data_IF_316889054655
#
_entry.id   IF_316889054655
#
_cell.length_a   1.000
_cell.length_b   1.000
_cell.length_c   1.000
_cell.angle_alpha   90.00
_cell.angle_beta   90.00
_cell.angle_gamma   90.00
#
_symmetry.space_group_name_H-M   'P 1'
#
loop_
_entity.id
_entity.type
_entity.pdbx_description
1 polymer ?
#
# COMPACT_ATOMS: atom_id res chain seq x y z
N UNK A 1 -19.98 -1.39 -16.69
CA UNK A 1 -20.96 -1.41 -15.78
C UNK A 1 -20.06 -2.29 -14.22
N UNK A 2 -19.65 -1.95 -13.40
CA UNK A 2 -19.27 -2.88 -12.09
C UNK A 2 -20.52 -3.26 -11.61
N UNK A 3 -20.45 -4.83 -11.15
CA UNK A 3 -21.73 -5.56 -11.03
C UNK A 3 -21.36 -5.18 -8.98
N UNK A 4 -22.07 -4.55 -8.78
CA UNK A 4 -22.80 -4.15 -7.70
C UNK A 4 -22.75 -5.53 -6.61
N UNK A 5 -21.63 -6.17 -6.15
CA UNK A 5 -22.15 -7.92 -5.15
C UNK A 5 -22.63 -7.42 -4.10
N UNK A 6 -23.74 -8.21 -3.59
CA UNK A 6 -24.01 -8.07 -2.12
C UNK A 6 -23.33 -8.19 -0.88
N UNK A 7 -22.81 -7.95 0.21
CA UNK A 7 -22.53 -8.00 1.00
C UNK A 7 -22.07 -9.62 1.15
N UNK A 8 -23.04 -10.23 1.01
CA UNK A 8 -23.48 -11.94 1.31
C UNK A 8 -22.43 -12.53 0.36
N UNK A 9 -22.45 -12.27 -0.96
CA UNK A 9 -22.12 -12.56 -2.02
C UNK A 9 -20.10 -11.91 -2.03
N UNK A 10 -19.61 -11.00 -1.66
CA UNK A 10 -18.52 -10.69 -1.08
C UNK A 10 -17.66 -11.72 -0.04
N UNK A 11 -18.85 -12.07 1.20
CA UNK A 11 -18.36 -12.93 2.41
C UNK A 11 -18.17 -14.04 2.08
N UNK A 12 -19.00 -14.77 0.95
CA UNK A 12 -18.88 -16.17 0.06
C UNK A 12 -17.96 -16.09 -0.27
N UNK A 13 -17.31 -14.95 -1.36
CA UNK A 13 -16.38 -15.12 -2.13
C UNK A 13 -14.98 -15.10 -1.56
N UNK A 14 -14.74 -14.17 -0.36
CA UNK A 14 -13.42 -14.24 0.68
C UNK A 14 -13.58 -15.62 1.36
N UNK A 15 -14.65 -16.44 1.65
CA UNK A 15 -14.25 -17.73 2.15
C UNK A 15 -13.98 -19.24 1.29
N UNK A 16 -14.10 -18.84 -0.09
CA UNK A 16 -14.24 -19.00 -0.88
C UNK A 16 -12.79 -19.61 -1.16
N UNK A 17 -11.63 -18.39 -1.22
CA UNK A 17 -10.57 -17.63 -1.54
C UNK A 17 -9.62 -18.01 -0.72
N UNK A 18 -10.22 -17.77 0.83
CA UNK A 18 -9.34 -18.28 2.49
C UNK A 18 -9.26 -19.63 2.30
N UNK A 19 -10.10 -20.55 1.64
CA UNK A 19 -10.02 -22.03 1.72
C UNK A 19 -8.99 -22.53 -0.01
N UNK A 20 -9.00 -22.09 -0.64
CA UNK A 20 -8.22 -22.06 -1.91
C UNK A 20 -6.45 -21.82 -1.35
N UNK A 21 -6.44 -20.85 -0.52
CA UNK A 21 -5.36 -20.35 -0.08
C UNK A 21 -4.93 -21.36 0.99
N UNK A 22 -5.51 -21.62 2.04
CA UNK A 22 -5.18 -22.46 3.02
C UNK A 22 -4.58 -24.44 2.50
N UNK A 23 -5.28 -24.21 0.49
CA UNK A 23 -5.53 -25.68 0.10
C UNK A 23 -3.89 -25.87 -0.17
N UNK A 24 -3.06 -25.08 -0.30
CA UNK A 24 -1.61 -25.28 -0.59
C UNK A 24 -1.12 -25.97 -2.34
N UNK A 25 -2.13 -25.84 -2.94
CA UNK A 25 -2.24 -25.64 -3.91
C UNK A 25 -1.77 -24.64 -5.33
N UNK A 26 -0.61 -24.83 -5.71
CA UNK A 26 -0.25 -23.48 -5.84
C UNK A 26 -1.01 -23.27 -7.63
N UNK A 27 -1.53 -24.24 -8.11
CA UNK A 27 -2.33 -24.35 -9.36
C UNK A 27 -3.53 -23.42 -9.03
N UNK A 28 -4.28 -23.40 -8.36
CA UNK A 28 -5.42 -23.66 -7.74
C UNK A 28 -5.43 -22.10 -7.43
N UNK A 29 -4.37 -21.44 -6.17
CA UNK A 29 -4.08 -20.63 -5.72
C UNK A 29 -3.77 -19.49 -7.10
N UNK A 30 -2.90 -19.46 -7.45
CA UNK A 30 -2.42 -18.62 -9.29
C UNK A 30 -3.65 -18.62 -9.94
N UNK A 31 -4.69 -19.33 -10.00
CA UNK A 31 -6.01 -19.63 -11.00
C UNK A 31 -6.52 -18.56 -10.57
N UNK A 32 -6.82 -18.67 -8.99
CA UNK A 32 -7.99 -17.97 -7.61
C UNK A 32 -7.56 -16.38 -8.32
N UNK A 33 -6.17 -16.17 -7.95
CA UNK A 33 -5.99 -14.50 -7.75
C UNK A 33 -5.59 -14.19 -9.02
N UNK A 34 -5.37 -14.39 -10.30
CA UNK A 34 -5.75 -13.96 -11.67
C UNK A 34 -6.87 -13.91 -11.72
N UNK A 35 -8.33 -14.51 -11.34
CA UNK A 35 -9.79 -14.36 -11.53
C UNK A 35 -9.62 -12.89 -10.58
N UNK A 36 -9.67 -12.87 -9.71
CA UNK A 36 -10.13 -11.50 -9.23
C UNK A 36 -9.75 -10.10 -10.05
N UNK A 37 -8.59 -10.21 -11.28
CA UNK A 37 -8.36 -9.22 -12.13
C UNK A 37 -9.37 -8.93 -12.94
N UNK A 38 -10.41 -9.68 -13.15
CA UNK A 38 -12.04 -9.18 -13.68
C UNK A 38 -13.34 -9.01 -12.36
N UNK A 39 -13.19 -9.72 -11.29
CA UNK A 39 -14.06 -10.35 -10.60
C UNK A 39 -13.50 -10.02 -9.29
N UNK A 40 -12.54 -8.97 -9.01
CA UNK A 40 -12.13 -8.08 -7.42
C UNK A 40 -12.67 -7.19 -6.51
N UNK A 41 -12.61 -6.97 -5.73
CA UNK A 41 -13.31 -6.04 -5.00
C UNK A 41 -12.39 -5.37 -4.02
N UNK A 42 -12.44 -4.29 -2.95
CA UNK A 42 -11.37 -4.04 -2.14
C UNK A 42 -11.61 -4.65 -1.21
N UNK A 43 -12.82 -4.82 -0.40
CA UNK A 43 -12.93 -5.56 0.52
C UNK A 43 -12.11 -7.37 0.56
N UNK A 44 -11.10 -7.97 -0.67
CA UNK A 44 -10.65 -8.90 -0.56
C UNK A 44 -9.21 -8.44 -0.66
N UNK A 45 -8.61 -7.30 -0.42
CA UNK A 45 -7.18 -6.68 -0.29
C UNK A 45 -6.98 -7.28 1.06
N UNK A 46 -7.61 -7.19 2.24
CA UNK A 46 -7.08 -8.28 3.74
C UNK A 46 -6.56 -9.86 2.98
N UNK A 47 -7.72 -10.65 2.88
CA UNK A 47 -7.03 -11.73 1.86
C UNK A 47 -5.89 -12.04 1.18
N UNK A 48 -5.59 -11.02 0.44
CA UNK A 48 -4.64 -10.72 -0.54
C UNK A 48 -3.32 -10.74 0.04
N UNK A 49 -3.17 -9.99 1.16
CA UNK A 49 -1.96 -9.49 2.12
C UNK A 49 -2.10 -10.38 3.11
N UNK A 50 -2.97 -10.93 3.53
CA UNK A 50 -2.85 -12.35 4.19
C UNK A 50 -2.22 -13.67 3.38
N UNK A 51 -2.48 -13.80 2.29
CA UNK A 51 -1.86 -14.53 1.46
C UNK A 51 -0.06 -14.37 0.85
N UNK A 52 -0.20 -13.25 0.93
CA UNK A 52 1.46 -12.67 0.19
C UNK A 52 2.81 -12.71 1.58
N UNK A 53 1.82 -12.24 2.90
CA UNK A 53 2.51 -12.33 3.57
C UNK A 53 2.88 -14.00 4.49
N UNK A 54 2.26 -14.94 4.35
CA UNK A 54 2.57 -16.31 4.69
C UNK A 54 2.83 -17.16 3.59
N UNK A 55 2.94 -16.75 1.89
CA UNK A 55 3.92 -17.84 1.22
C UNK A 55 4.86 -17.33 0.82
N UNK A 56 5.52 -18.86 0.70
CA UNK A 56 6.45 -19.16 0.58
C UNK A 56 6.83 -19.47 -0.97
N UNK A 57 5.96 -19.40 -1.87
CA UNK A 57 6.01 -20.06 -3.10
C UNK A 57 6.40 -18.66 -3.64
N UNK A 58 7.56 -18.76 -4.31
CA UNK A 58 7.64 -17.29 -5.67
C UNK A 58 6.53 -17.12 -6.12
N UNK A 59 5.82 -18.42 -7.47
CA UNK A 59 4.84 -17.93 -7.96
C UNK A 59 3.96 -17.30 -7.61
N UNK A 60 3.30 -17.63 -6.42
CA UNK A 60 1.84 -17.18 -5.82
C UNK A 60 2.08 -15.66 -5.30
N UNK A 61 3.38 -15.59 -4.74
CA UNK A 61 4.10 -14.15 -4.41
C UNK A 61 4.49 -13.35 -5.30
N UNK A 62 4.84 -13.49 -6.75
CA UNK A 62 4.82 -12.67 -7.80
C UNK A 62 3.39 -12.44 -8.49
N UNK A 63 2.59 -13.37 -8.14
CA UNK A 63 1.14 -12.88 -8.94
C UNK A 63 0.22 -12.35 -8.07
N UNK A 64 0.28 -12.51 -7.20
CA UNK A 64 -0.31 -11.59 -5.88
C UNK A 64 0.25 -9.93 -6.23
N UNK A 65 1.57 -9.85 -6.18
CA UNK A 65 2.05 -8.24 -6.43
C UNK A 65 2.08 -8.00 -7.83
N UNK A 66 1.84 -8.77 -8.50
CA UNK A 66 1.44 -8.08 -10.17
C UNK A 66 0.19 -8.19 -10.23
N UNK A 67 -1.05 -8.72 -9.24
CA UNK A 67 -2.78 -8.12 -9.11
C UNK A 67 -2.95 -7.22 -8.10
N UNK A 68 -1.96 -6.48 -7.04
CA UNK A 68 -1.92 -5.67 -6.54
C UNK A 68 -1.52 -4.24 -7.21
N UNK A 69 -0.38 -4.25 -7.92
CA UNK A 69 -0.07 -3.49 -8.93
C UNK A 69 -1.11 -2.98 -10.28
N UNK A 70 -1.83 -4.05 -10.44
CA UNK A 70 -2.73 -3.57 -11.52
C UNK A 70 -4.11 -2.84 -10.86
N UNK A 71 -4.33 -2.57 -9.51
CA UNK A 71 -5.69 -2.34 -9.14
C UNK A 71 -6.05 -1.39 -9.54
N UNK A 72 -7.26 -0.97 -9.71
CA UNK A 72 -7.75 0.40 -10.47
C UNK A 72 -9.30 1.35 -10.04
N UNK A 73 -9.11 0.67 -8.50
CA UNK A 73 -10.49 0.72 -7.69
C UNK A 73 -9.93 1.81 -6.76
N UNK A 74 -10.09 2.95 -6.17
CA UNK A 74 -9.24 3.84 -5.48
C UNK A 74 -9.88 3.92 -4.07
N UNK A 75 -11.37 2.71 -3.94
CA UNK A 75 -11.42 2.03 -2.49
C UNK A 75 -10.66 1.12 -1.95
N UNK A 76 -9.57 0.61 -2.64
CA UNK A 76 -8.58 -0.31 -2.38
C UNK A 76 -7.26 0.50 -1.49
N UNK A 77 -7.10 1.89 -1.56
CA UNK A 77 -6.30 2.31 -0.61
C UNK A 77 -6.73 2.38 0.99
N UNK A 78 -7.68 2.19 0.87
CA UNK A 78 -7.90 2.54 2.69
C UNK A 78 -7.33 1.06 3.23
N UNK A 79 -8.06 -0.14 3.09
CA UNK A 79 -7.43 -0.68 3.51
C UNK A 79 -5.68 -1.64 3.16
N UNK A 80 -4.89 -0.96 2.43
CA UNK A 80 -3.46 -0.94 2.29
C UNK A 80 -2.83 0.04 3.46
N UNK A 81 -3.50 1.28 3.28
CA UNK A 81 -3.00 2.28 4.59
C UNK A 81 -3.09 1.52 5.52
N UNK A 82 -4.50 0.80 6.50
CA UNK A 82 -4.65 -0.04 7.41
C UNK A 82 -3.77 -1.05 7.48
N UNK A 83 -3.46 -1.53 6.79
CA UNK A 83 -2.71 -3.10 6.58
C UNK A 83 -0.65 -2.28 7.13
N UNK A 84 -0.77 -1.35 6.40
CA UNK A 84 0.66 -0.42 6.95
C UNK A 84 0.90 -0.58 8.53
N UNK A 85 0.31 0.05 9.01
CA UNK A 85 0.09 0.07 10.44
C UNK A 85 -0.05 -1.39 11.34
N UNK A 86 -0.10 -2.19 10.80
CA UNK A 86 -0.41 -3.94 11.24
C UNK A 86 0.91 -4.47 11.32
N UNK A 87 1.69 -4.90 12.22
CA UNK A 87 2.84 -5.75 12.61
C UNK A 87 2.82 -6.75 11.75
N UNK A 88 1.28 -7.37 11.52
CA UNK A 88 1.43 -8.73 10.70
C UNK A 88 2.28 -8.95 9.31
N UNK A 89 1.70 -7.59 8.64
CA UNK A 89 2.40 -7.57 7.19
C UNK A 89 3.57 -6.23 7.19
N UNK A 90 4.50 -6.18 8.35
CA UNK A 90 5.78 -5.84 8.40
C UNK A 90 6.71 -6.06 7.39
N UNK A 91 6.63 -7.67 7.17
CA UNK A 91 7.82 -7.92 5.90
C UNK A 91 7.46 -7.99 5.02
N UNK A 92 6.16 -7.20 4.21
CA UNK A 92 5.57 -6.64 3.13
C UNK A 92 5.15 -5.55 3.00
N UNK A 93 5.40 -4.65 3.81
CA UNK A 93 5.53 -3.03 3.89
C UNK A 93 5.94 -2.88 2.52
N UNK A 94 7.07 -2.69 1.79
CA UNK A 94 7.77 -2.42 0.78
C UNK A 94 6.47 -2.84 -0.26
N UNK A 95 5.93 -4.18 -0.62
CA UNK A 95 5.15 -4.19 -1.58
C UNK A 95 4.06 -3.76 -1.53
N UNK A 96 3.58 -3.74 -0.43
CA UNK A 96 1.97 -2.51 -0.21
C UNK A 96 2.27 -1.06 -0.50
N UNK A 97 3.25 -0.36 -0.31
CA UNK A 97 3.88 0.89 -0.71
C UNK A 97 3.76 1.27 -1.88
N UNK A 98 4.93 -0.01 -2.94
CA UNK A 98 4.41 -0.22 -3.93
C UNK A 98 3.63 -0.30 -4.78
N UNK A 99 2.57 -0.35 -4.40
CA UNK A 99 1.31 -0.89 -4.51
C UNK A 99 0.62 0.51 -5.26
N UNK A 100 0.51 1.62 -4.20
CA UNK A 100 0.40 2.62 -4.80
C UNK A 100 0.71 3.69 -6.04
N UNK A 101 1.80 3.74 -6.30
CA UNK A 101 2.29 4.55 -7.55
C UNK A 101 2.45 3.64 -8.46
N UNK A 102 3.06 1.95 -7.91
CA UNK A 102 2.69 1.05 -9.25
C UNK A 102 0.95 1.17 -10.00
N UNK A 103 0.37 1.27 -9.55
CA UNK A 103 -1.22 1.20 -9.92
C UNK A 103 -1.90 2.62 -9.96
N UNK A 104 -0.74 3.47 -9.43
CA UNK A 104 -1.64 4.87 -9.34
C UNK A 104 -2.88 4.99 -8.47
N UNK A 105 -2.94 4.62 -7.40
CA UNK A 105 -4.08 4.81 -6.84
C UNK A 105 -3.55 6.32 -5.98
N UNK A 106 -4.64 7.14 -5.52
CA UNK A 106 -4.35 8.21 -5.08
C UNK A 106 -4.14 8.30 -3.24
N UNK A 107 -2.56 8.53 -2.71
CA UNK A 107 -2.23 8.23 -1.73
C UNK A 107 -2.10 9.58 -1.08
N UNK A 108 -2.33 10.84 -1.50
CA UNK A 108 -2.28 11.93 -1.22
C UNK A 108 -3.76 12.10 0.20
N UNK A 109 -4.35 11.98 -0.17
CA UNK A 109 -5.66 11.20 1.63
C UNK A 109 -4.95 10.81 2.71
N UNK A 110 -3.94 10.05 2.32
CA UNK A 110 -3.06 9.53 3.57
C UNK A 110 -2.06 10.15 3.98
N UNK A 111 -1.57 11.36 3.40
CA UNK A 111 -0.21 11.99 3.40
C UNK A 111 0.38 11.80 4.86
N UNK A 112 -0.76 12.19 5.83
CA UNK A 112 -0.10 12.20 7.44
C UNK A 112 0.30 10.75 7.55
N UNK A 113 -0.18 9.39 7.56
CA UNK A 113 -0.37 8.48 7.76
C UNK A 113 1.32 7.80 7.26
N UNK A 114 1.33 8.62 6.10
CA UNK A 114 2.62 8.26 5.14
C UNK A 114 4.02 8.24 5.53
N UNK A 115 3.85 9.64 5.99
CA UNK A 115 4.83 10.65 6.79
C UNK A 115 4.90 9.85 8.15
N UNK A 116 4.44 9.33 8.98
CA UNK A 116 4.19 9.25 10.14
C UNK A 116 4.99 7.33 10.21
N UNK A 117 4.43 6.51 9.14
CA UNK A 117 4.93 5.33 9.02
C UNK A 117 6.78 5.36 8.44
N UNK A 118 6.90 6.73 7.46
CA UNK A 118 8.32 6.64 7.21
C UNK A 118 9.39 6.99 8.41
N UNK A 119 8.65 7.96 9.27
CA UNK A 119 9.84 8.17 10.50
C UNK A 119 9.93 7.29 11.26
N UNK A 120 9.23 6.22 11.40
CA UNK A 120 9.02 5.25 12.64
C UNK A 120 9.87 3.71 11.58
N UNK A 121 10.15 3.89 10.18
CA UNK A 121 10.58 2.78 9.71
C UNK A 121 11.81 2.46 9.29
N UNK A 122 12.21 1.70 8.73
CA UNK A 122 13.58 1.81 7.76
C UNK A 122 13.75 1.91 6.82
N UNK A 123 15.00 2.01 6.11
CA UNK A 123 15.37 2.94 5.21
C UNK A 123 15.13 2.31 3.86
N UNK A 124 14.35 1.19 3.49
CA UNK A 124 13.72 0.71 2.16
C UNK A 124 12.35 1.09 2.10
N UNK A 125 11.83 1.19 3.50
CA UNK A 125 10.41 1.50 3.39
C UNK A 125 9.92 2.63 3.72
N UNK A 126 11.14 4.05 4.25
CA UNK A 126 10.98 5.13 3.94
C UNK A 126 11.35 5.42 2.70
N UNK A 127 12.31 4.99 1.63
CA UNK A 127 12.57 5.31 0.29
C UNK A 127 10.81 5.45 -0.67
N UNK A 128 9.82 3.80 -0.26
CA UNK A 128 9.03 3.53 -0.97
C UNK A 128 7.99 5.01 -0.58
N UNK A 129 8.22 5.32 0.69
CA UNK A 129 6.98 6.52 0.96
C UNK A 129 7.27 7.57 0.67
N UNK A 130 8.98 7.97 0.52
CA UNK A 130 9.35 9.18 -0.73
C UNK A 130 8.90 9.19 -2.02
N UNK A 131 9.08 8.30 -2.43
CA UNK A 131 8.78 7.48 -3.99
C UNK A 131 6.97 7.84 -3.98
N UNK A 132 6.21 7.82 -2.94
CA UNK A 132 4.65 7.46 -3.24
C UNK A 132 4.15 9.45 -2.96
N UNK A 133 5.03 9.86 -2.51
CA UNK A 133 5.06 11.67 -2.23
C UNK A 133 5.33 12.01 -3.59
N UNK A 134 6.63 11.68 -4.30
CA UNK A 134 6.88 12.09 -5.44
C UNK A 134 6.01 11.80 -6.64
N UNK A 135 5.37 10.84 -6.48
CA UNK A 135 3.91 10.23 -7.28
C UNK A 135 2.79 11.07 -7.23
N UNK A 136 2.25 11.70 -6.41
CA UNK A 136 1.04 12.53 -5.75
C UNK A 136 0.94 13.52 -7.35
N UNK A 137 -0.49 13.33 -8.05
CA UNK A 137 -1.08 14.19 -8.65
C UNK A 137 -1.47 15.72 -8.56
N UNK A 138 -1.71 15.50 -7.39
CA UNK A 138 -2.30 16.81 -7.05
C UNK A 138 -1.29 17.94 -5.89
N UNK A 139 -1.34 18.34 -5.65
CA UNK A 139 -0.61 19.56 -4.58
C UNK A 139 -1.47 19.15 -3.27
N UNK A 140 -0.52 18.55 -2.04
CA UNK A 140 -1.26 19.33 -0.75
C UNK A 140 -1.27 20.11 -0.55
N UNK A 141 -2.56 20.51 0.75
CA UNK A 141 -2.74 21.91 0.94
C UNK A 141 -1.12 22.54 1.50
N UNK A 142 -1.23 23.63 1.59
CA UNK A 142 0.21 24.51 2.52
C UNK A 142 -0.22 24.10 3.77
N UNK A 143 -1.64 24.02 4.38
CA UNK A 143 -1.54 23.58 5.73
C UNK A 143 -1.11 22.36 5.97
N UNK A 144 -1.53 21.15 5.11
CA UNK A 144 -0.74 19.69 5.19
C UNK A 144 0.79 19.66 4.99
N UNK A 145 1.66 20.58 4.16
CA UNK A 145 2.45 20.66 3.48
C UNK A 145 3.46 20.93 5.12
N UNK A 146 2.78 21.73 6.03
CA UNK A 146 3.73 22.61 7.14
C UNK A 146 3.66 22.07 7.75
N UNK A 147 2.66 21.08 8.16
CA UNK A 147 2.20 19.85 9.54
C UNK A 147 3.42 18.90 9.68
N UNK A 148 3.11 18.33 8.17
CA UNK A 148 4.17 17.04 7.91
C UNK A 148 5.64 17.83 8.05
N UNK A 149 6.11 18.74 7.48
CA UNK A 149 7.17 18.86 7.76
C UNK A 149 7.74 19.29 8.72
N UNK A 150 6.77 19.99 9.80
CA UNK A 150 7.13 19.87 11.44
C UNK A 150 7.62 18.85 11.59
N UNK A 151 6.91 17.48 11.53
CA UNK A 151 7.26 15.78 12.08
C UNK A 151 8.69 15.43 11.64
N UNK A 152 8.71 16.10 10.01
CA UNK A 152 9.72 14.83 9.29
C UNK A 152 10.93 15.94 9.89
N UNK A 153 10.97 17.27 10.70
CA UNK A 153 12.19 17.92 10.92
C UNK A 153 12.39 17.46 12.28
N UNK A 154 11.39 17.52 13.10
CA UNK A 154 11.44 16.56 14.44
C UNK A 154 12.08 15.36 14.28
N UNK A 155 11.97 14.84 13.83
CA UNK A 155 12.00 13.12 13.74
C UNK A 155 13.76 13.59 13.01
N UNK A 156 14.27 14.39 12.21
CA UNK A 156 15.81 14.57 11.36
C UNK A 156 16.57 14.83 12.77
N UNK A 157 15.85 15.38 13.91
CA UNK A 157 17.01 16.28 15.00
C UNK A 157 17.26 14.61 15.95
N UNK A 158 16.83 13.39 15.66
CA UNK A 158 17.07 12.16 16.48
C UNK A 158 18.58 11.94 15.44
N UNK A 159 18.83 12.27 14.49
CA UNK A 159 19.86 11.87 13.61
C UNK A 159 19.35 10.12 12.88
N UNK A 160 18.23 9.66 13.02
CA UNK A 160 17.70 8.60 12.35
C UNK A 160 18.79 7.96 10.79
N UNK A 161 19.01 6.98 11.08
CA UNK A 161 19.96 5.99 9.59
C UNK A 161 19.07 6.76 7.90
N UNK A 162 17.91 7.32 8.25
CA UNK A 162 16.90 7.36 7.31
C UNK A 162 16.80 9.31 6.79
N UNK A 163 17.58 9.64 7.63
CA UNK A 163 17.24 10.90 7.74
C UNK A 163 17.26 11.91 6.44
N UNK A 164 18.26 11.71 5.33
CA UNK A 164 18.52 12.04 4.11
C UNK A 164 17.09 11.71 3.07
N UNK A 165 16.88 10.85 3.52
CA UNK A 165 15.27 10.44 2.54
C UNK A 165 14.02 11.29 3.26
N UNK A 166 14.15 11.37 4.80
CA UNK A 166 13.22 12.34 5.35
C UNK A 166 13.16 13.67 5.05
N UNK A 167 14.69 13.91 4.78
CA UNK A 167 15.12 15.85 4.27
C UNK A 167 14.61 15.50 2.66
N UNK A 168 14.92 14.58 1.62
CA UNK A 168 14.16 14.59 0.86
C UNK A 168 12.85 14.62 0.52
N UNK A 169 11.92 14.35 1.54
CA UNK A 169 10.44 13.97 1.79
C UNK A 169 10.13 15.40 1.77
N UNK A 170 11.06 16.48 2.50
CA UNK A 170 10.79 17.72 3.04
C UNK A 170 10.74 18.39 1.40
N UNK A 171 12.10 18.64 0.81
CA UNK A 171 12.41 18.76 -0.49
C UNK A 171 11.21 19.07 -1.01
N UNK A 172 10.44 17.78 -1.25
CA UNK A 172 9.82 17.29 -2.08
C UNK A 172 8.06 18.05 -1.93
N UNK A 173 8.21 18.10 -0.81
CA UNK A 173 7.09 18.48 -0.45
C UNK A 173 6.58 20.39 -0.55
N UNK A 174 8.02 20.79 -0.28
CA UNK A 174 8.29 22.14 -0.45
C UNK A 174 7.87 22.71 -2.06
N UNK A 175 8.79 21.24 -3.19
CA UNK A 175 8.28 22.17 -4.48
C UNK A 175 7.17 22.02 -4.88
N UNK A 176 5.91 21.29 -4.53
CA UNK A 176 4.43 21.84 -4.43
C UNK A 176 3.93 23.00 -4.11
N UNK A 177 4.61 23.60 -2.85
CA UNK A 177 4.02 25.06 -2.27
C UNK A 177 4.85 25.81 -3.75
N UNK A 178 5.58 25.62 -4.50
CA UNK A 178 6.18 26.72 -5.48
C UNK A 178 5.50 26.77 -6.18
N UNK A 179 4.96 25.62 -6.99
CA UNK A 179 3.62 25.66 -7.73
C UNK A 179 2.82 26.10 -8.47
#
# INVERSE_FOLDING_TARGET
MKVVKSKVQLAKQEETLRKVFASNDEEKTVKAVKKLRENGHPELIVPLLDLLSATENDTVFSTVVSLLNDLKDQDAARPLIDALNDEKYEGIRVFILQTFWQSRLDALPYLDEIVNLAIKSDYMVTLECLTIVESFKNAPTDEEIVEVNTQLKDAIMDDPENKDLLAGMIDELNNYMIG
#
